data_IF_976655008911
#
_entry.id   IF_976655008911
#
_cell.length_a   1.000
_cell.length_b   1.000
_cell.length_c   1.000
_cell.angle_alpha   90.00
_cell.angle_beta   90.00
_cell.angle_gamma   90.00
#
_symmetry.space_group_name_H-M   'P 1'
#
loop_
_entity.id
_entity.type
_entity.pdbx_description
1 polymer ?
#
# COMPACT_ATOMS: atom_id res chain seq x y z
N UNK A 1 -25.40 29.79 -1.86
CA UNK A 1 -24.46 28.64 -2.89
C UNK A 1 -23.97 28.04 -2.21
N UNK A 2 -23.79 26.70 -1.83
CA UNK A 2 -23.66 26.02 -1.28
C UNK A 2 -22.71 25.13 -1.79
N UNK A 3 -21.23 25.57 -1.30
CA UNK A 3 -20.33 24.29 -2.14
C UNK A 3 -19.92 22.87 -1.37
N UNK A 4 -19.97 22.47 -2.91
CA UNK A 4 -19.58 20.48 -2.88
C UNK A 4 -18.91 20.47 -2.52
N UNK A 5 -18.47 19.05 -1.57
CA UNK A 5 -17.41 18.67 -1.08
C UNK A 5 -15.78 19.00 -1.85
N UNK A 6 -15.96 19.01 -3.65
CA UNK A 6 -14.68 18.57 -4.29
C UNK A 6 -14.49 20.52 -4.18
N UNK A 7 -15.03 21.27 -4.18
CA UNK A 7 -14.90 22.90 -4.26
C UNK A 7 -14.51 23.03 -3.30
N UNK A 8 -15.11 22.62 -1.90
CA UNK A 8 -14.44 22.92 -0.73
C UNK A 8 -12.55 22.15 -0.21
N UNK A 9 -12.97 20.73 -1.06
CA UNK A 9 -11.18 20.01 -0.96
C UNK A 9 -10.35 21.07 -1.25
N UNK A 10 -11.01 21.37 -2.81
CA UNK A 10 -9.66 22.04 -3.93
C UNK A 10 -9.43 23.40 -3.06
N UNK A 11 -10.64 24.22 -2.31
CA UNK A 11 -10.02 25.40 -1.50
C UNK A 11 -9.20 25.44 -0.55
N UNK A 12 -9.46 24.14 0.11
CA UNK A 12 -8.45 24.02 1.53
C UNK A 12 -7.01 23.49 1.25
N UNK A 13 -7.07 22.49 0.29
CA UNK A 13 -5.77 22.31 -0.71
C UNK A 13 -5.03 23.64 -0.83
N UNK A 14 -5.65 24.68 -1.48
CA UNK A 14 -5.01 25.95 -1.69
C UNK A 14 -4.52 26.88 -0.59
N UNK A 15 -5.80 26.91 0.50
CA UNK A 15 -5.29 27.35 1.51
C UNK A 15 -4.45 26.87 2.49
N UNK A 16 -4.37 25.85 3.02
CA UNK A 16 -2.86 24.57 3.64
C UNK A 16 -1.50 24.67 3.29
N UNK A 17 -1.65 24.63 1.15
CA UNK A 17 -0.17 24.97 0.83
C UNK A 17 0.63 23.45 0.91
N UNK A 18 -0.08 22.46 1.11
CA UNK A 18 0.32 21.55 1.54
C UNK A 18 -0.37 20.93 2.63
N UNK A 19 -0.51 19.45 2.77
CA UNK A 19 -1.31 18.80 3.83
C UNK A 19 -0.62 18.76 5.18
N UNK A 20 0.65 18.81 5.05
CA UNK A 20 1.79 18.38 6.08
C UNK A 20 2.88 19.69 6.28
N UNK A 21 3.69 19.64 7.53
CA UNK A 21 4.67 20.41 7.26
C UNK A 21 5.70 19.56 8.43
N UNK A 22 7.08 19.89 8.19
CA UNK A 22 8.70 19.47 9.12
C UNK A 22 8.58 20.33 10.24
N UNK A 23 8.88 20.21 11.46
CA UNK A 23 8.98 21.07 12.55
C UNK A 23 9.51 20.24 13.50
N UNK A 24 11.25 21.39 13.61
CA UNK A 24 12.44 20.27 14.43
C UNK A 24 11.96 20.33 16.01
N UNK A 25 11.86 19.79 16.77
CA UNK A 25 11.97 18.85 18.10
C UNK A 25 12.86 20.11 18.96
N UNK A 26 13.43 21.12 18.81
CA UNK A 26 14.22 21.73 19.19
C UNK A 26 14.25 23.64 18.78
N UNK A 27 14.31 24.32 19.78
CA UNK A 27 14.99 25.86 19.00
C UNK A 27 16.54 26.07 18.88
N UNK A 28 16.44 26.75 17.93
CA UNK A 28 18.22 27.42 18.11
C UNK A 28 18.28 28.91 18.39
N UNK A 29 17.85 29.38 19.69
CA UNK A 29 18.35 30.51 19.96
C UNK A 29 19.40 31.03 20.20
N UNK A 30 20.55 30.05 20.55
CA UNK A 30 22.13 30.66 21.43
C UNK A 30 22.88 30.28 20.20
N UNK A 31 23.80 30.60 20.10
CA UNK A 31 25.54 29.63 19.43
C UNK A 31 25.58 28.38 20.32
N UNK A 32 25.33 28.36 21.38
CA UNK A 32 25.33 27.04 22.10
C UNK A 32 24.68 25.59 21.87
N UNK A 33 23.20 26.38 21.20
CA UNK A 33 22.29 25.19 20.53
C UNK A 33 22.44 25.10 19.01
N UNK A 34 23.36 25.95 18.42
CA UNK A 34 23.40 25.73 17.31
C UNK A 34 24.76 24.68 17.16
N UNK A 35 25.63 25.14 18.30
CA UNK A 35 27.10 24.04 17.93
C UNK A 35 26.40 22.87 18.81
N UNK A 36 25.32 22.34 19.41
CA UNK A 36 25.11 21.30 19.97
C UNK A 36 24.35 20.79 18.51
N UNK A 37 23.14 21.41 17.97
CA UNK A 37 22.37 20.47 17.03
C UNK A 37 23.31 20.46 15.41
N UNK A 38 23.64 21.29 15.72
CA UNK A 38 24.98 21.66 13.94
C UNK A 38 26.40 21.15 14.20
N UNK A 39 27.13 22.19 14.00
CA UNK A 39 28.81 21.96 13.91
C UNK A 39 29.38 22.54 14.93
N UNK A 40 29.90 22.11 16.27
CA UNK A 40 31.16 21.02 16.20
C UNK A 40 29.89 19.58 16.57
N UNK A 41 28.96 19.64 17.29
CA UNK A 41 28.46 19.18 18.37
C UNK A 41 27.65 17.57 17.66
N UNK A 42 27.64 17.50 16.21
CA UNK A 42 26.65 16.87 15.44
C UNK A 42 27.79 15.92 15.15
N UNK A 43 28.91 16.03 15.19
CA UNK A 43 30.28 15.14 14.85
C UNK A 43 30.33 13.98 15.88
N UNK A 44 29.52 13.72 16.76
CA UNK A 44 29.21 12.36 17.79
C UNK A 44 28.57 11.69 17.54
N UNK A 45 27.16 12.00 17.14
CA UNK A 45 26.69 10.87 17.01
C UNK A 45 26.69 10.40 15.58
N UNK A 46 27.52 11.36 14.02
CA UNK A 46 27.96 10.68 13.35
C UNK A 46 29.32 9.59 13.59
N UNK A 47 29.94 9.56 14.67
CA UNK A 47 30.89 8.85 15.04
C UNK A 47 30.65 7.58 15.82
N UNK A 48 29.63 7.63 16.40
CA UNK A 48 28.64 6.51 16.29
C UNK A 48 28.41 5.57 15.64
N UNK A 49 27.16 6.31 14.91
CA UNK A 49 26.53 5.49 13.43
C UNK A 49 27.54 4.88 12.75
N UNK A 50 28.31 6.30 12.33
CA UNK A 50 29.61 5.17 11.17
C UNK A 50 30.42 4.14 12.07
N UNK A 51 30.31 3.66 13.54
CA UNK A 51 30.65 2.56 13.93
C UNK A 51 29.23 1.81 13.64
N UNK A 52 28.40 1.94 14.04
CA UNK A 52 26.92 0.95 14.06
C UNK A 52 26.05 1.20 13.91
N UNK A 53 25.79 1.03 12.98
CA UNK A 53 24.43 1.56 11.55
C UNK A 53 22.77 1.40 12.81
N UNK A 54 23.01 0.46 13.49
CA UNK A 54 21.62 0.20 14.37
C UNK A 54 21.59 1.61 14.86
N UNK A 55 22.69 2.07 15.39
CA UNK A 55 22.64 3.79 16.78
C UNK A 55 21.71 4.75 15.86
N UNK A 56 21.76 4.70 14.59
CA UNK A 56 21.27 5.79 13.82
C UNK A 56 19.63 5.61 14.26
N UNK A 57 19.07 4.45 14.58
CA UNK A 57 17.34 3.96 15.45
C UNK A 57 17.60 5.16 16.36
N UNK A 58 18.54 5.33 17.04
CA UNK A 58 18.75 5.96 18.17
C UNK A 58 19.06 7.77 18.47
N UNK A 59 19.86 8.23 17.34
CA UNK A 59 20.31 9.25 17.58
C UNK A 59 19.24 9.96 15.54
N UNK A 60 18.69 9.23 14.90
CA UNK A 60 18.18 9.92 14.14
C UNK A 60 16.64 9.77 13.67
N UNK A 61 15.69 10.99 13.13
CA UNK A 61 14.47 10.51 12.44
C UNK A 61 14.10 8.80 12.09
N UNK A 62 15.30 8.04 11.55
CA UNK A 62 15.25 6.69 11.11
C UNK A 62 14.29 5.84 12.02
N UNK A 63 14.14 6.64 13.30
CA UNK A 63 13.55 5.93 14.30
C UNK A 63 12.24 5.52 14.29
N UNK A 64 11.38 6.54 13.82
CA UNK A 64 10.12 7.10 13.42
C UNK A 64 9.73 7.78 11.68
N UNK A 65 10.15 7.49 10.80
CA UNK A 65 10.01 7.88 9.86
C UNK A 65 9.30 6.82 8.59
N UNK A 66 8.51 6.71 8.16
CA UNK A 66 8.10 5.94 6.90
C UNK A 66 8.56 6.87 5.55
N UNK A 67 9.19 6.87 4.55
CA UNK A 67 8.91 7.05 3.12
C UNK A 67 7.33 6.25 2.44
N UNK A 68 6.91 7.03 2.26
CA UNK A 68 5.90 6.90 1.21
C UNK A 68 5.86 6.75 -0.62
N UNK A 69 6.39 6.03 -0.73
CA UNK A 69 6.77 5.97 -2.11
C UNK A 69 5.74 5.38 -3.40
N UNK A 70 5.38 6.48 -4.65
CA UNK A 70 4.47 6.47 -5.01
C UNK A 70 4.89 7.20 -7.12
N UNK A 71 4.43 5.93 -8.12
CA UNK A 71 5.04 6.54 -9.22
C UNK A 71 3.39 7.18 -9.80
N UNK A 72 2.40 7.16 -8.96
CA UNK A 72 1.27 7.44 -9.42
C UNK A 72 0.85 6.70 -10.75
N UNK A 73 0.63 5.47 -10.78
CA UNK A 73 0.20 4.70 -11.85
C UNK A 73 -0.85 4.03 -11.47
N UNK A 74 -1.65 4.15 -10.40
CA UNK A 74 -2.71 3.26 -10.03
C UNK A 74 -3.39 4.13 -8.53
N UNK A 75 -3.68 5.36 -9.33
CA UNK A 75 -4.38 5.84 -8.01
C UNK A 75 -5.87 6.12 -7.79
N UNK A 76 -6.73 5.57 -6.75
CA UNK A 76 -8.24 4.81 -6.53
C UNK A 76 -8.84 6.10 -7.28
N UNK A 77 -9.81 5.21 -8.06
CA UNK A 77 -10.73 5.87 -9.06
C UNK A 77 -10.22 7.28 -10.13
N UNK A 78 -8.71 7.44 -9.86
CA UNK A 78 -8.20 8.00 -11.06
C UNK A 78 -7.63 7.20 -12.24
N UNK A 79 -7.12 6.48 -11.79
CA UNK A 79 -5.74 5.28 -12.47
C UNK A 79 -4.40 5.98 -12.82
N UNK A 80 -3.81 6.04 -14.14
CA UNK A 80 -2.56 6.77 -14.30
C UNK A 80 -2.34 8.11 -14.40
N UNK A 81 -2.48 8.79 -13.10
CA UNK A 81 -2.18 10.43 -13.11
C UNK A 81 -0.58 10.98 -12.98
N UNK A 82 0.25 10.01 -12.68
CA UNK A 82 1.77 10.48 -12.57
C UNK A 82 2.15 11.03 -11.14
N UNK A 83 3.39 11.07 -11.02
CA UNK A 83 4.12 11.40 -10.02
C UNK A 83 3.62 13.17 -9.49
N UNK A 84 3.25 13.96 -9.91
CA UNK A 84 3.00 15.12 -9.45
C UNK A 84 1.50 14.97 -9.46
N UNK A 85 0.73 14.85 -10.30
CA UNK A 85 -0.63 14.39 -9.42
C UNK A 85 -0.83 13.72 -8.30
N UNK A 86 -0.31 12.67 -7.84
CA UNK A 86 -0.49 11.57 -7.17
C UNK A 86 0.05 12.06 -5.49
N UNK A 87 0.75 13.27 -5.67
CA UNK A 87 1.47 14.07 -4.30
C UNK A 87 0.10 14.26 -3.70
N UNK A 88 -0.71 14.76 -3.61
CA UNK A 88 -1.99 15.08 -2.71
C UNK A 88 -2.40 13.99 -2.02
N UNK A 89 -2.28 12.76 -2.24
CA UNK A 89 -2.66 11.45 -2.17
C UNK A 89 -1.71 10.74 -1.16
N UNK A 90 -0.31 11.61 -1.55
CA UNK A 90 0.75 10.82 -0.39
C UNK A 90 1.04 11.60 0.52
N UNK A 91 0.08 13.08 0.64
CA UNK A 91 0.55 13.41 1.71
C UNK A 91 -0.69 13.10 2.49
N UNK A 92 -1.82 13.22 1.87
CA UNK A 92 -3.19 12.31 2.82
C UNK A 92 -2.57 11.09 3.84
N UNK A 93 -1.73 10.46 2.82
CA UNK A 93 -1.30 9.34 3.51
C UNK A 93 0.13 9.62 4.69
N UNK A 94 0.70 10.36 4.44
CA UNK A 94 1.35 10.84 5.42
C UNK A 94 0.73 11.39 6.95
N UNK A 95 -0.51 12.10 6.28
CA UNK A 95 -1.10 12.79 7.45
C UNK A 95 -1.66 11.61 8.14
N UNK A 96 -2.25 10.28 7.48
CA UNK A 96 -3.19 9.02 8.16
C UNK A 96 -1.82 8.33 9.35
N UNK A 97 -0.88 8.42 9.31
CA UNK A 97 0.34 7.57 9.48
C UNK A 97 0.89 8.96 10.99
N UNK A 98 0.72 9.68 10.19
CA UNK A 98 1.03 10.43 11.85
C UNK A 98 -0.39 10.39 12.99
N UNK A 99 -1.67 11.08 12.10
CA UNK A 99 -2.68 10.73 13.42
C UNK A 99 -2.91 9.62 13.69
N UNK A 100 -2.95 8.59 12.91
CA UNK A 100 -3.49 6.83 13.66
C UNK A 100 -2.04 6.48 14.16
N UNK A 101 -1.02 6.43 13.94
CA UNK A 101 0.39 5.28 14.31
C UNK A 101 1.07 6.25 14.54
N UNK A 102 0.98 7.47 14.91
CA UNK A 102 2.31 8.85 15.92
C UNK A 102 3.22 8.48 14.80
N UNK A 103 3.73 7.66 14.05
CA UNK A 103 4.63 7.49 12.68
C UNK A 103 5.03 8.83 11.89
N UNK A 104 5.91 9.54 11.84
CA UNK A 104 5.85 10.64 10.74
C UNK A 104 5.98 9.56 9.69
N UNK A 105 5.46 10.38 8.60
CA UNK A 105 5.71 9.68 7.24
C UNK A 105 6.45 10.87 6.03
N UNK A 106 7.15 10.55 5.03
CA UNK A 106 7.28 11.80 4.11
C UNK A 106 7.17 11.45 2.67
N UNK A 107 6.30 11.87 1.83
CA UNK A 107 5.93 11.70 0.73
C UNK A 107 7.38 11.90 -0.50
N UNK A 108 7.32 10.46 -1.11
CA UNK A 108 8.21 10.90 -2.16
C UNK A 108 7.62 9.78 -3.60
N UNK A 109 6.92 10.68 -4.22
CA UNK A 109 6.88 10.73 -5.68
C UNK A 109 7.72 10.76 -6.64
N UNK A 110 8.06 9.42 -7.72
CA UNK A 110 8.95 8.98 -8.38
C UNK A 110 8.36 9.67 -9.38
N UNK A 111 9.32 10.42 -10.53
CA UNK A 111 8.94 10.26 -12.03
C UNK A 111 9.25 9.74 -13.07
N UNK A 112 8.86 8.02 -13.04
CA UNK A 112 9.55 7.11 -13.67
C UNK A 112 8.33 6.06 -13.12
N UNK A 113 7.89 5.47 -13.89
CA UNK A 113 7.33 3.92 -14.10
C UNK A 113 8.03 2.48 -14.45
N UNK A 114 9.71 2.51 -14.57
CA UNK A 114 10.67 1.32 -14.46
C UNK A 114 10.66 0.89 -13.00
N UNK A 115 10.48 -0.40 -13.35
CA UNK A 115 10.91 -1.43 -11.93
C UNK A 115 11.91 -1.10 -11.44
N UNK A 116 13.23 -1.49 -12.16
CA UNK A 116 14.48 -1.26 -12.05
C UNK A 116 14.68 0.13 -11.14
N UNK A 117 14.08 1.36 -11.83
CA UNK A 117 14.71 2.75 -11.54
C UNK A 117 13.95 3.06 -10.10
N UNK A 118 12.83 2.36 -9.77
CA UNK A 118 11.85 2.59 -8.91
C UNK A 118 12.86 1.67 -7.53
N UNK A 119 12.83 0.43 -7.77
CA UNK A 119 13.76 -0.41 -6.56
C UNK A 119 14.88 0.33 -6.43
N UNK A 120 16.12 0.88 -7.48
CA UNK A 120 17.21 1.28 -6.90
C UNK A 120 17.41 2.31 -6.44
N UNK A 121 16.14 3.33 -6.66
CA UNK A 121 16.18 4.89 -6.05
C UNK A 121 15.38 4.53 -4.23
N UNK A 122 14.34 3.43 -4.24
CA UNK A 122 14.16 2.77 -3.02
C UNK A 122 15.06 2.33 -2.03
N UNK A 123 15.98 1.89 -2.51
CA UNK A 123 17.09 1.24 -2.04
C UNK A 123 18.07 2.42 -1.31
N UNK A 124 18.43 2.72 -2.68
CA UNK A 124 19.75 4.29 -2.23
C UNK A 124 18.73 5.25 -1.06
N UNK A 125 17.73 5.34 -1.16
CA UNK A 125 16.95 6.47 0.27
C UNK A 125 16.67 5.48 1.71
N UNK A 126 16.55 4.63 1.53
CA UNK A 126 16.25 3.30 2.44
C UNK A 126 17.21 4.13 3.92
N UNK A 127 18.45 4.67 3.77
CA UNK A 127 19.20 4.79 5.06
C UNK A 127 18.79 5.69 5.81
N UNK A 128 18.13 6.88 5.42
CA UNK A 128 16.94 7.84 6.09
C UNK A 128 15.82 7.35 6.99
N UNK A 129 15.41 6.13 6.64
CA UNK A 129 14.16 5.45 6.50
C UNK A 129 13.94 4.65 7.65
N UNK A 130 12.81 4.16 8.45
CA UNK A 130 12.49 3.24 9.25
C UNK A 130 11.73 2.09 8.59
N UNK A 131 10.91 2.38 7.63
CA UNK A 131 10.24 1.79 6.85
C UNK A 131 9.96 2.20 5.66
N UNK A 132 9.47 1.38 4.37
CA UNK A 132 9.06 1.96 3.44
C UNK A 132 7.24 1.32 3.09
N UNK A 133 6.58 2.25 2.79
CA UNK A 133 5.46 2.43 2.56
C UNK A 133 5.33 2.44 0.59
N UNK A 134 4.64 1.35 0.09
CA UNK A 134 4.50 1.50 -1.20
C UNK A 134 3.10 2.02 -1.50
N UNK A 135 3.17 2.74 -2.40
CA UNK A 135 1.27 3.64 -2.62
C UNK A 135 1.08 3.60 -3.92
N UNK A 136 -0.20 3.29 -4.44
CA UNK A 136 -0.71 3.54 -6.06
C UNK A 136 0.47 3.22 -7.14
N UNK A 137 1.05 2.01 -6.81
CA UNK A 137 1.99 1.27 -7.89
C UNK A 137 1.27 0.58 -8.70
N UNK A 138 0.91 0.87 -10.15
CA UNK A 138 0.09 -0.67 -10.91
C UNK A 138 0.41 -1.86 -10.94
N UNK A 139 -0.71 -3.07 -10.63
CA UNK A 139 -0.29 -4.12 -10.93
C UNK A 139 0.18 -4.71 -12.23
N UNK A 140 1.35 -5.26 -12.61
CA UNK A 140 1.39 -6.54 -11.99
C UNK A 140 3.18 -5.94 -11.54
N UNK A 141 3.44 -4.86 -11.37
CA UNK A 141 4.77 -4.42 -10.64
C UNK A 141 4.98 -3.69 -9.75
N UNK A 142 3.51 -3.88 -8.96
CA UNK A 142 3.62 -3.72 -7.80
C UNK A 142 4.48 -4.79 -6.80
N UNK A 143 3.50 -5.77 -7.12
CA UNK A 143 4.19 -7.10 -6.40
C UNK A 143 5.81 -7.46 -6.58
N UNK A 144 6.33 -7.63 -7.77
CA UNK A 144 7.72 -7.31 -8.06
C UNK A 144 8.52 -6.57 -7.36
N UNK A 145 8.41 -4.99 -7.18
CA UNK A 145 8.62 -4.02 -6.72
C UNK A 145 8.73 -4.56 -5.08
N UNK A 146 7.51 -4.68 -4.99
CA UNK A 146 7.31 -5.12 -3.10
C UNK A 146 8.11 -6.18 -2.69
N UNK A 147 8.07 -7.72 -3.25
CA UNK A 147 9.03 -8.97 -3.65
C UNK A 147 10.53 -8.43 -3.29
N UNK A 148 11.19 -7.98 -4.20
CA UNK A 148 12.52 -7.88 -4.42
C UNK A 148 13.16 -6.47 -3.48
N UNK A 149 11.94 -5.65 -3.26
CA UNK A 149 12.17 -4.42 -1.60
C UNK A 149 12.55 -4.92 -0.25
N UNK A 150 11.61 -6.19 -0.03
CA UNK A 150 12.02 -7.18 1.08
C UNK A 150 12.91 -8.14 1.03
N UNK A 151 13.35 -8.61 0.08
CA UNK A 151 14.69 -9.25 -0.01
C UNK A 151 16.37 -8.31 0.25
N UNK A 152 16.12 -6.99 0.18
CA UNK A 152 17.10 -5.73 -0.31
C UNK A 152 17.15 -5.55 0.74
N UNK A 153 16.53 -5.16 1.47
CA UNK A 153 16.00 -4.17 2.73
C UNK A 153 16.16 -5.40 4.13
N UNK A 154 16.61 -4.56 5.17
CA UNK A 154 16.27 -4.76 6.39
C UNK A 154 15.46 -4.29 7.10
N UNK A 155 14.53 -3.07 6.29
CA UNK A 155 13.64 -2.44 7.02
C UNK A 155 12.25 -3.20 6.52
N UNK A 156 11.03 -2.91 7.59
CA UNK A 156 9.80 -3.47 6.97
C UNK A 156 9.47 -2.47 5.22
N UNK A 157 8.91 -3.30 4.53
CA UNK A 157 8.89 -2.92 3.37
C UNK A 157 7.14 -3.02 3.36
N UNK A 158 5.84 -2.25 2.76
CA UNK A 158 4.94 -2.24 2.53
C UNK A 158 3.83 -2.15 1.65
N UNK A 159 3.45 -3.02 0.88
CA UNK A 159 2.43 -2.38 -0.48
C UNK A 159 0.86 -1.63 0.13
N UNK A 160 0.11 -0.94 0.62
CA UNK A 160 -0.71 -0.80 1.11
C UNK A 160 -1.96 -1.55 0.39
N UNK A 161 -2.27 -1.15 -0.81
CA UNK A 161 -3.35 -1.34 -1.66
C UNK A 161 -3.17 -2.70 -1.70
N UNK A 162 -2.23 -3.77 -1.89
CA UNK A 162 -2.20 -4.86 -1.37
C UNK A 162 -2.57 -5.81 0.01
N UNK A 163 -1.93 -4.91 0.47
CA UNK A 163 -1.82 -5.85 2.43
C UNK A 163 -3.01 -5.04 3.61
N UNK A 164 -2.83 -3.28 3.07
CA UNK A 164 -4.12 -3.18 4.04
C UNK A 164 -4.95 -3.09 3.99
N UNK A 165 -5.35 -3.31 2.35
CA UNK A 165 -7.01 -3.81 1.84
C UNK A 165 -7.35 -5.07 2.69
N UNK A 166 -6.76 -5.78 2.15
CA UNK A 166 -6.38 -7.62 2.46
C UNK A 166 -6.66 -7.79 4.21
N UNK A 167 -6.37 -7.07 5.09
CA UNK A 167 -6.16 -7.07 6.37
C UNK A 167 -7.51 -6.66 6.83
N UNK A 168 -7.82 -5.55 6.42
CA UNK A 168 -9.34 -4.92 6.83
C UNK A 168 -10.68 -5.84 5.82
N UNK A 169 -10.70 -6.61 5.04
CA UNK A 169 -11.05 -7.70 3.94
C UNK A 169 -11.66 -8.59 5.36
N UNK A 170 -10.46 -9.22 5.61
CA UNK A 170 -10.14 -10.35 6.52
C UNK A 170 -10.83 -10.21 7.78
N UNK A 171 -10.66 -9.65 8.43
CA UNK A 171 -11.27 -8.60 9.40
C UNK A 171 -12.79 -8.80 9.19
N UNK A 172 -13.26 -8.29 8.40
CA UNK A 172 -14.96 -7.93 8.07
C UNK A 172 -15.32 -9.45 7.70
N UNK A 173 -14.67 -10.07 7.05
CA UNK A 173 -15.27 -11.70 7.19
C UNK A 173 -14.98 -12.48 8.10
N UNK A 174 -14.00 -12.40 9.01
CA UNK A 174 -14.11 -13.30 10.20
C UNK A 174 -15.00 -12.77 11.06
N UNK A 175 -15.20 -11.56 11.09
CA UNK A 175 -16.94 -10.96 12.03
C UNK A 175 -17.90 -11.61 11.52
N UNK A 176 -18.34 -11.82 9.80
CA UNK A 176 -19.20 -12.16 9.59
C UNK A 176 -19.40 -13.60 9.72
N UNK A 177 -18.86 -14.35 9.52
CA UNK A 177 -18.22 -15.55 10.38
C UNK A 177 -19.09 -15.75 11.03
N UNK A 178 -18.38 -15.01 12.20
CA UNK A 178 -19.26 -15.30 13.60
C UNK A 178 -20.71 -14.88 13.46
N UNK A 179 -20.99 -14.03 13.11
CA UNK A 179 -22.21 -13.50 12.37
C UNK A 179 -23.39 -14.50 11.76
N UNK A 180 -22.96 -15.48 11.22
CA UNK A 180 -23.92 -15.99 10.67
C UNK A 180 -23.78 -17.59 10.56
N UNK A 181 -22.72 -17.83 11.98
CA UNK A 181 -22.65 -19.18 11.82
C UNK A 181 -21.71 -20.00 11.04
N UNK A 182 -21.51 -19.50 9.70
CA UNK A 182 -20.89 -20.26 8.38
C UNK A 182 -18.74 -20.40 9.31
N UNK A 183 -18.82 -21.87 8.59
CA UNK A 183 -17.62 -22.46 8.70
C UNK A 183 -16.92 -21.40 7.79
N UNK A 184 -15.23 -21.32 7.50
CA UNK A 184 -14.42 -20.73 6.83
C UNK A 184 -14.16 -21.77 5.32
N UNK A 185 -14.16 -23.02 5.97
CA UNK A 185 -14.16 -23.94 4.86
C UNK A 185 -15.21 -24.78 3.84
N UNK A 186 -16.36 -24.81 4.27
CA UNK A 186 -17.41 -24.35 3.74
C UNK A 186 -17.66 -23.51 2.88
N UNK A 187 -17.15 -22.40 2.88
CA UNK A 187 -17.83 -20.78 2.51
C UNK A 187 -17.34 -20.90 0.75
N UNK A 188 -18.17 -20.92 0.01
CA UNK A 188 -17.74 -20.35 -1.37
C UNK A 188 -17.55 -18.41 -1.47
N UNK A 189 -16.32 -18.02 -1.87
CA UNK A 189 -16.11 -17.02 -2.14
C UNK A 189 -15.73 -16.64 -3.37
N UNK A 190 -16.42 -15.57 -3.60
CA UNK A 190 -15.98 -14.82 -5.03
C UNK A 190 -15.33 -13.29 -5.12
N UNK A 191 -14.42 -13.16 -5.12
CA UNK A 191 -13.57 -11.96 -5.73
C UNK A 191 -13.47 -11.71 -6.76
N UNK A 192 -14.04 -10.44 -6.97
CA UNK A 192 -14.26 -9.26 -8.14
C UNK A 192 -13.60 -8.47 -8.48
N UNK A 193 -12.46 -8.69 -8.84
CA UNK A 193 -11.26 -7.64 -9.36
C UNK A 193 -9.87 -8.43 -9.08
N UNK A 194 -9.20 -8.38 -10.12
CA UNK A 194 -8.23 -9.20 -9.88
C UNK A 194 -6.86 -8.72 -9.89
N UNK A 195 -6.32 -7.32 -9.73
CA UNK A 195 -5.98 -6.38 -9.44
C UNK A 195 -5.22 -6.43 -8.56
N UNK A 196 -4.26 -5.54 -7.79
CA UNK A 196 -3.43 -5.31 -6.62
C UNK A 196 -4.31 -5.90 -4.96
N UNK A 197 -5.10 -5.70 -4.99
CA UNK A 197 -5.91 -5.82 -4.12
C UNK A 197 -6.40 -7.18 -3.97
N UNK A 198 -7.04 -7.52 -5.01
CA UNK A 198 -7.61 -8.55 -5.17
C UNK A 198 -7.18 -10.03 -5.27
N UNK A 199 -5.71 -9.83 -5.59
CA UNK A 199 -5.01 -10.82 -5.44
C UNK A 199 -4.13 -11.16 -4.12
N UNK A 200 -4.11 -9.80 -3.28
CA UNK A 200 -3.50 -10.12 -1.98
C UNK A 200 -4.43 -10.53 -0.56
N UNK A 201 -6.25 -10.45 -1.08
CA UNK A 201 -7.11 -10.41 -0.54
C UNK A 201 -7.25 -12.29 -0.39
N UNK A 202 -7.39 -12.51 -1.68
CA UNK A 202 -7.22 -14.38 -2.25
C UNK A 202 -6.05 -14.61 -1.57
N UNK A 203 -5.35 -14.56 -1.64
CA UNK A 203 -3.55 -15.41 -1.30
C UNK A 203 -3.87 -14.97 0.32
N UNK A 204 -4.53 -13.97 1.12
CA UNK A 204 -4.89 -13.89 2.80
C UNK A 204 -6.26 -14.99 2.90
N UNK A 205 -7.01 -14.42 2.11
CA UNK A 205 -7.96 -15.79 2.74
C UNK A 205 -7.66 -17.15 2.65
N UNK A 206 -6.95 -17.71 1.12
CA UNK A 206 -6.20 -18.99 1.22
C UNK A 206 -5.37 -19.28 2.72
N UNK A 207 -4.67 -18.46 2.81
CA UNK A 207 -3.95 -18.61 3.94
C UNK A 207 -4.60 -18.85 5.47
N UNK A 208 -5.57 -18.22 5.66
CA UNK A 208 -6.33 -18.27 7.08
C UNK A 208 -7.20 -19.15 6.83
N UNK A 209 -7.57 -20.04 5.68
CA UNK A 209 -7.92 -21.28 5.59
C UNK A 209 -9.09 -21.50 4.54
N UNK A 210 -9.79 -20.81 3.92
CA UNK A 210 -10.72 -20.68 2.55
C UNK A 210 -10.16 -21.51 1.77
N UNK A 211 -11.00 -22.65 1.59
CA UNK A 211 -10.79 -23.06 0.27
C UNK A 211 -11.29 -23.07 -0.86
N UNK A 212 -12.37 -22.49 -0.86
CA UNK A 212 -13.24 -22.38 -2.44
C UNK A 212 -13.47 -20.84 -2.73
N UNK A 213 -12.51 -20.79 -3.29
CA UNK A 213 -12.19 -19.51 -3.84
C UNK A 213 -11.98 -19.00 -5.18
N UNK A 214 -13.03 -18.14 -5.77
CA UNK A 214 -12.82 -17.66 -7.02
C UNK A 214 -12.68 -16.52 -7.34
N UNK A 215 -11.74 -16.25 -8.56
CA UNK A 215 -11.39 -14.99 -8.69
C UNK A 215 -12.40 -14.78 -10.09
N UNK A 216 -12.95 -13.29 -10.62
CA UNK A 216 -13.96 -12.28 -11.45
C UNK A 216 -12.71 -11.11 -12.10
N UNK A 217 -12.88 -10.83 -13.18
CA UNK A 217 -12.69 -9.93 -13.57
C UNK A 217 -13.71 -9.18 -14.82
N UNK A 218 -13.27 -8.26 -15.31
CA UNK A 218 -13.79 -8.14 -16.29
C UNK A 218 -14.69 -9.19 -17.77
N UNK A 219 -13.59 -10.47 -17.54
CA UNK A 219 -14.14 -10.98 -18.64
C UNK A 219 -14.88 -12.53 -17.90
N UNK A 220 -15.20 -11.89 -16.43
CA UNK A 220 -16.22 -12.96 -15.79
C UNK A 220 -15.05 -13.90 -14.72
N UNK A 221 -15.28 -15.28 -14.90
CA UNK A 221 -14.96 -15.90 -14.14
C UNK A 221 -13.08 -16.66 -14.48
N UNK A 222 -12.14 -15.90 -13.98
CA UNK A 222 -10.93 -16.92 -14.08
C UNK A 222 -10.24 -18.17 -14.18
N UNK A 223 -10.03 -18.32 -14.65
CA UNK A 223 -9.59 -19.47 -14.98
C UNK A 223 -8.35 -20.50 -15.60
N UNK A 224 -7.77 -21.78 -15.45
CA UNK A 224 -6.46 -21.93 -16.02
C UNK A 224 -6.21 -21.77 -17.87
N UNK A 225 -6.06 -21.09 -18.31
CA UNK A 225 -5.39 -21.08 -19.83
C UNK A 225 -6.71 -19.61 -20.14
N UNK A 226 -6.85 -18.72 -19.23
CA UNK A 226 -7.85 -18.06 -19.82
C UNK A 226 -6.92 -16.49 -20.39
N UNK A 227 -7.92 -15.98 -21.33
CA UNK A 227 -6.78 -15.21 -22.40
C UNK A 227 -6.61 -13.93 -21.71
N UNK A 228 -4.99 -13.39 -21.79
CA UNK A 228 -4.83 -11.52 -21.13
C UNK A 228 -4.46 -11.67 -19.76
N UNK A 229 -4.31 -12.98 -18.66
CA UNK A 229 -3.84 -13.05 -17.58
C UNK A 229 -2.16 -12.34 -17.75
N UNK A 230 -2.15 -11.58 -16.61
CA UNK A 230 -0.49 -12.01 -16.29
C UNK A 230 -0.31 -12.46 -15.67
N UNK A 231 1.52 -12.74 -15.29
CA UNK A 231 1.69 -13.57 -14.94
C UNK A 231 1.41 -13.84 -13.00
N UNK A 232 0.97 -13.04 -12.38
CA UNK A 232 0.64 -12.89 -11.32
C UNK A 232 -0.56 -13.53 -11.17
N UNK A 233 -1.76 -13.44 -11.76
CA UNK A 233 -2.97 -13.72 -12.03
C UNK A 233 -2.71 -15.19 -12.83
N UNK A 234 -2.14 -15.60 -13.55
CA UNK A 234 -1.84 -16.95 -13.54
C UNK A 234 -1.16 -17.89 -12.30
N UNK A 235 -0.33 -17.27 -11.75
CA UNK A 235 0.12 -18.19 -10.69
C UNK A 235 -1.29 -18.37 -9.60
N UNK A 236 -2.05 -17.42 -9.48
CA UNK A 236 -3.31 -17.41 -8.52
C UNK A 236 -4.19 -18.60 -9.14
N UNK A 237 -4.33 -19.14 -10.79
CA UNK A 237 -5.01 -20.11 -11.16
C UNK A 237 -4.56 -21.78 -10.68
N UNK A 238 -3.53 -21.36 -10.23
CA UNK A 238 -2.70 -22.67 -9.60
C UNK A 238 -3.44 -23.04 -8.11
N UNK A 239 -3.86 -21.96 -7.66
CA UNK A 239 -4.89 -22.14 -6.23
C UNK A 239 -5.62 -21.87 -6.05
N UNK A 240 -6.57 -20.93 -7.16
CA UNK A 240 -7.91 -20.65 -7.40
C UNK A 240 -9.15 -21.63 -8.30
N UNK A 241 -10.26 -21.47 -7.89
CA UNK A 241 -11.00 -21.75 -8.55
C UNK A 241 -10.85 -23.50 -9.31
N UNK A 242 -10.59 -24.18 -7.95
CA UNK A 242 -10.54 -25.53 -8.55
C UNK A 242 -11.36 -26.41 -8.93
N UNK A 243 -12.56 -26.21 -9.08
CA UNK A 243 -13.40 -26.42 -9.68
C UNK A 243 -13.56 -26.34 -11.08
N UNK A 244 -12.29 -25.56 -11.88
CA UNK A 244 -12.67 -25.34 -12.86
C UNK A 244 -14.03 -24.54 -13.51
N UNK A 245 -14.58 -23.58 -12.76
CA UNK A 245 -15.77 -23.21 -13.06
C UNK A 245 -15.41 -22.22 -14.26
N UNK A 246 -16.47 -22.12 -14.93
CA UNK A 246 -16.45 -20.73 -16.12
C UNK A 246 -17.63 -19.95 -16.40
N UNK A 247 -17.76 -18.94 -16.76
CA UNK A 247 -19.01 -17.86 -17.13
C UNK A 247 -18.22 -16.47 -16.43
N UNK A 248 -19.77 -15.80 -15.97
CA UNK A 248 -19.80 -14.52 -15.75
C UNK A 248 -19.31 -14.62 -14.35
N UNK A 249 -19.63 -13.18 -14.12
CA UNK A 249 -19.87 -12.67 -12.64
C UNK A 249 -20.82 -13.33 -11.69
N UNK A 250 -21.58 -13.39 -13.15
CA UNK A 250 -23.02 -13.81 -12.15
C UNK A 250 -23.50 -14.97 -11.52
N UNK A 251 -22.81 -15.50 -13.21
CA UNK A 251 -22.03 -17.13 -12.66
C UNK A 251 -21.62 -17.95 -11.54
N UNK A 252 -20.51 -17.21 -11.44
CA UNK A 252 -20.20 -17.22 -10.57
C UNK A 252 -20.36 -17.17 -8.54
N UNK A 253 -21.33 -15.67 -8.68
CA UNK A 253 -22.14 -15.11 -7.56
C UNK A 253 -23.55 -16.64 -7.29
N UNK A 254 -24.16 -17.58 -8.16
CA UNK A 254 -24.80 -18.60 -7.67
C UNK A 254 -23.98 -19.53 -6.74
N UNK A 255 -24.99 -19.46 -5.49
CA UNK A 255 -24.40 -20.43 -4.38
C UNK A 255 -23.11 -19.85 -3.79
N UNK A 256 -22.84 -18.34 -4.00
CA UNK A 256 -21.63 -18.12 -3.10
C UNK A 256 -22.30 -17.28 -1.62
N UNK A 257 -21.49 -17.95 -0.83
CA UNK A 257 -21.74 -17.20 0.53
C UNK A 257 -20.89 -15.91 1.01
N UNK A 258 -20.09 -15.43 0.01
CA UNK A 258 -19.12 -14.71 0.77
C UNK A 258 -18.86 -13.99 -0.87
N UNK A 259 -19.05 -12.48 -0.80
CA UNK A 259 -18.53 -11.77 -2.13
C UNK A 259 -17.62 -10.43 -1.77
N UNK A 260 -16.54 -10.62 -2.33
CA UNK A 260 -15.52 -9.32 -1.97
C UNK A 260 -15.42 -8.57 -3.72
N UNK A 261 -16.03 -7.32 -3.41
CA UNK A 261 -15.96 -6.40 -4.90
C UNK A 261 -14.97 -4.95 -4.72
N UNK A 262 -13.60 -5.53 -5.65
CA UNK A 262 -12.54 -4.35 -6.10
C UNK A 262 -12.26 -3.76 -6.84
N UNK A 263 -13.19 -4.11 -7.61
CA UNK A 263 -12.99 -3.57 -9.00
C UNK A 263 -13.53 -2.36 -9.49
N UNK A 264 -14.89 -1.65 -9.73
CA UNK A 264 -15.02 -0.97 -9.62
C UNK A 264 -16.45 -0.68 -9.26
N UNK A 265 -17.01 0.76 -9.54
CA UNK A 265 -18.41 0.66 -8.96
C UNK A 265 -19.27 0.28 -9.75
N UNK A 266 -20.45 0.33 -9.23
CA UNK A 266 -21.79 -0.26 -10.31
C UNK A 266 -21.58 -1.63 -10.88
N UNK A 267 -20.92 -2.27 -10.71
CA UNK A 267 -20.68 -3.94 -11.27
C UNK A 267 -21.69 -4.62 -10.91
N UNK A 268 -22.22 -4.84 -9.75
CA UNK A 268 -22.97 -5.52 -9.03
C UNK A 268 -24.39 -4.45 -8.49
#
# INVERSE_FOLDING_TARGET
>A
FIMTNAEKALQLHEEWNGKFETTPKMDIATREDLALAYTPGVAEPCKVIAKDKEAAYKYTIKANTVAVVSDGSAVLGLGNIGAHAAMPVMEGKAVLFKSFGGVNAVPICLDTQDTEEIIKTVVNIAPAFGGINLEDISAPRCFEIESRLKELLDIPVFHDDQHGTAIVVLAGIINGLKVTGKTKEDCQVVVNGAGSAGIAITKLLLTYGFKHVTMCDKSGILSKGSEGLNWMQESMMDVTNLEHKTGSLADALKGADIFVGVSAPGIV
#
